data_IF_133100190151
#
_entry.id   IF_133100190151
#
_cell.length_a   1.000
_cell.length_b   1.000
_cell.length_c   1.000
_cell.angle_alpha   90.00
_cell.angle_beta   90.00
_cell.angle_gamma   90.00
#
_symmetry.space_group_name_H-M   'P 1'
#
loop_
_entity.id
_entity.type
_entity.pdbx_description
1 polymer ?
#
# COMPACT_ATOMS: atom_id res chain seq x y z
N UNK A 1 11.53 20.56 -8.90
CA UNK A 1 9.95 20.71 -9.38
C UNK A 1 8.94 20.82 -8.00
N UNK A 2 8.40 21.69 -8.85
CA UNK A 2 7.40 22.41 -7.17
C UNK A 2 6.03 21.13 -7.10
N UNK A 3 6.25 20.65 -7.45
CA UNK A 3 5.33 19.43 -6.81
C UNK A 3 5.48 18.67 -5.54
N UNK A 4 6.86 18.64 -5.15
CA UNK A 4 7.33 18.09 -4.08
C UNK A 4 7.52 19.27 -2.94
N UNK A 5 7.73 20.31 -3.20
CA UNK A 5 8.01 21.22 -2.38
C UNK A 5 6.43 21.56 -1.58
N UNK A 6 5.58 21.79 -2.32
CA UNK A 6 3.93 21.51 -1.51
C UNK A 6 3.63 20.31 -0.75
N UNK A 7 4.36 19.62 -1.13
CA UNK A 7 3.97 18.50 -0.30
C UNK A 7 4.38 18.42 1.59
N UNK A 8 5.46 19.23 1.71
CA UNK A 8 5.98 18.60 3.16
C UNK A 8 5.84 20.04 3.98
N UNK A 9 5.07 21.05 4.00
CA UNK A 9 4.38 22.19 5.57
C UNK A 9 3.19 21.46 5.58
N UNK A 10 2.77 20.71 5.45
CA UNK A 10 0.84 20.51 5.94
C UNK A 10 0.92 18.65 6.61
N UNK A 11 1.75 18.41 7.97
CA UNK A 11 1.64 17.47 8.43
C UNK A 11 0.11 16.93 9.07
N UNK A 12 -0.45 16.66 8.17
CA UNK A 12 -1.59 16.04 8.57
C UNK A 12 -2.03 14.62 7.41
N UNK A 13 -1.45 14.03 6.93
CA UNK A 13 -1.21 12.82 6.07
C UNK A 13 -2.33 11.47 6.31
N UNK A 14 -3.59 11.36 5.62
CA UNK A 14 -4.28 10.94 4.92
C UNK A 14 -3.36 9.64 4.05
N UNK A 15 -3.58 8.64 3.66
CA UNK A 15 -3.47 7.64 2.46
C UNK A 15 -2.49 7.91 1.38
N UNK A 16 -2.25 9.46 1.08
CA UNK A 16 -1.12 9.53 0.24
C UNK A 16 0.16 9.48 0.75
N UNK A 17 0.27 9.74 2.08
CA UNK A 17 1.43 9.16 2.81
C UNK A 17 2.00 7.94 2.64
N UNK A 18 0.80 7.00 2.75
CA UNK A 18 1.03 5.71 2.46
C UNK A 18 1.57 5.47 1.21
N UNK A 19 1.31 5.85 0.23
CA UNK A 19 1.25 5.80 -1.16
C UNK A 19 2.69 6.30 -1.48
N UNK A 20 2.93 7.82 -0.85
CA UNK A 20 4.26 8.38 -1.43
C UNK A 20 5.65 7.77 -0.99
N UNK A 21 5.60 7.55 1.06
CA UNK A 21 6.32 6.75 1.42
C UNK A 21 7.11 5.41 0.84
N UNK A 22 6.33 4.58 -0.14
CA UNK A 22 6.08 3.40 -0.39
C UNK A 22 6.73 3.53 -2.20
N UNK A 23 6.19 4.37 -3.25
CA UNK A 23 6.78 4.42 -4.43
C UNK A 23 8.43 4.35 -4.29
N UNK A 24 9.54 4.72 -2.93
CA UNK A 24 10.66 4.51 -2.57
C UNK A 24 10.83 2.90 -1.98
N UNK A 25 9.85 2.77 -0.95
CA UNK A 25 10.04 1.18 -0.89
C UNK A 25 9.63 -0.15 -1.07
N UNK A 26 9.41 -0.24 -2.26
CA UNK A 26 9.10 -1.41 -3.24
C UNK A 26 10.58 -1.83 -3.54
N UNK A 27 11.30 -1.38 -3.46
CA UNK A 27 12.69 -1.92 -4.50
C UNK A 27 14.13 -2.31 -3.75
N UNK A 28 14.39 -3.30 -3.74
CA UNK A 28 15.45 -3.98 -3.00
C UNK A 28 17.08 -4.25 -3.71
N UNK A 29 18.10 -3.54 -3.13
CA UNK A 29 19.36 -3.52 -4.26
C UNK A 29 19.92 -5.27 -3.37
N UNK A 30 20.56 -5.95 -4.78
CA UNK A 30 20.78 -7.40 -4.58
C UNK A 30 22.41 -6.32 -4.43
N UNK A 31 23.78 -7.67 -4.11
CA UNK A 31 25.30 -7.25 -4.32
C UNK A 31 25.58 -7.45 -5.96
N UNK A 32 24.82 -7.55 -6.55
CA UNK A 32 25.13 -7.19 -7.64
C UNK A 32 24.52 -5.72 -8.25
N UNK A 33 23.93 -4.92 -7.70
CA UNK A 33 23.55 -3.64 -8.02
C UNK A 33 21.89 -4.06 -9.09
N UNK A 34 21.62 -4.81 -8.48
CA UNK A 34 20.50 -5.35 -9.21
C UNK A 34 19.18 -4.74 -8.30
N UNK A 35 18.53 -3.63 -9.09
CA UNK A 35 17.18 -3.33 -7.72
C UNK A 35 15.91 -3.86 -8.54
N UNK A 36 15.44 -4.60 -7.56
CA UNK A 36 14.28 -5.91 -7.40
C UNK A 36 13.42 -5.11 -6.77
N UNK A 37 12.21 -5.16 -7.59
CA UNK A 37 10.47 -4.73 -7.58
C UNK A 37 9.93 -6.12 -6.76
N UNK A 38 9.12 -5.60 -5.50
CA UNK A 38 8.74 -6.49 -4.78
C UNK A 38 7.17 -6.54 -4.88
N UNK A 39 5.74 -7.51 -4.85
CA UNK A 39 4.60 -6.93 -5.06
C UNK A 39 4.59 -6.47 -3.40
N UNK A 40 3.55 -5.25 -3.26
CA UNK A 40 3.45 -4.51 -1.73
C UNK A 40 2.18 -5.39 -1.44
N UNK A 41 2.02 -6.33 -1.80
CA UNK A 41 0.81 -7.18 -1.23
C UNK A 41 0.97 -8.46 -0.29
N UNK A 42 2.01 -9.39 -1.66
CA UNK A 42 2.52 -10.50 -1.01
C UNK A 42 4.01 -10.32 -0.14
N UNK A 43 4.40 -9.87 -0.93
CA UNK A 43 6.36 -9.49 -0.67
C UNK A 43 6.91 -10.23 -1.97
N UNK A 44 6.06 -11.14 -2.90
CA UNK A 44 6.76 -11.60 -4.01
C UNK A 44 7.45 -10.86 -5.01
N UNK A 45 8.90 -11.24 -5.64
CA UNK A 45 9.80 -10.72 -6.59
C UNK A 45 9.39 -10.65 -7.32
N UNK A 46 8.52 -9.27 -8.10
CA UNK A 46 7.91 -8.99 -9.23
C UNK A 46 9.16 -9.07 -10.63
N UNK A 47 10.29 -9.10 -10.21
CA UNK A 47 12.22 -9.09 -11.14
C UNK A 47 12.82 -7.43 -11.08
N UNK A 48 13.46 -7.80 -11.91
CA UNK A 48 14.10 -6.17 -11.78
C UNK A 48 14.03 -5.08 -12.22
N UNK A 49 14.52 -3.85 -11.50
CA UNK A 49 14.06 -2.34 -11.93
C UNK A 49 14.20 -1.82 -13.10
N UNK A 50 12.87 -2.46 -13.65
CA UNK A 50 12.80 -1.88 -15.96
C UNK A 50 11.29 -2.17 -15.58
N UNK A 51 11.06 -2.33 -16.86
CA UNK A 51 9.38 -2.37 -17.62
C UNK A 51 9.63 -3.97 -17.45
N UNK A 52 9.14 -4.77 -16.03
CA UNK A 52 9.15 -5.56 -16.47
C UNK A 52 6.90 -6.24 -16.66
N UNK A 53 6.90 -6.87 -17.62
CA UNK A 53 5.86 -7.31 -17.72
C UNK A 53 4.92 -8.23 -16.96
N UNK A 54 5.44 -8.57 -15.42
CA UNK A 54 4.99 -9.30 -14.67
C UNK A 54 4.15 -8.19 -13.46
N UNK A 55 4.68 -7.02 -13.35
CA UNK A 55 4.46 -5.94 -12.66
C UNK A 55 3.22 -5.57 -13.29
N UNK A 56 2.15 -5.34 -11.76
CA UNK A 56 1.01 -4.91 -12.19
C UNK A 56 1.45 -3.53 -11.24
N UNK A 57 0.23 -2.47 -11.83
CA UNK A 57 0.01 -1.32 -10.91
C UNK A 57 -1.03 -1.22 -9.99
N UNK A 58 -1.18 -0.96 -8.50
CA UNK A 58 -2.66 -1.25 -7.66
C UNK A 58 -3.46 -0.07 -8.46
N UNK A 59 -4.81 -0.07 -8.56
CA UNK A 59 -5.40 0.71 -9.55
C UNK A 59 -5.73 1.85 -8.71
N UNK A 60 -5.91 2.45 -7.32
CA UNK A 60 -5.77 3.41 -5.86
C UNK A 60 -4.27 3.97 -6.16
N UNK A 61 -3.84 2.99 -5.39
CA UNK A 61 -2.60 3.40 -4.59
C UNK A 61 -0.99 3.51 -5.46
N UNK A 62 -1.45 3.25 -6.87
CA UNK A 62 -0.25 3.06 -7.79
C UNK A 62 0.98 2.68 -7.37
N UNK A 63 0.73 1.63 -6.75
CA UNK A 63 2.49 0.64 -5.94
C UNK A 63 2.20 -0.37 -6.74
N UNK A 64 3.04 -0.93 -6.91
CA UNK A 64 3.69 -2.18 -7.45
C UNK A 64 2.93 -3.40 -6.55
N UNK A 65 2.41 -4.11 -7.73
CA UNK A 65 1.09 -5.71 -7.60
C UNK A 65 2.21 -6.75 -8.51
N UNK A 66 1.39 -7.94 -7.73
CA UNK A 66 1.73 -9.04 -8.47
C UNK A 66 0.06 -9.10 -9.36
N UNK A 67 0.31 -10.44 -10.49
CA UNK A 67 -0.80 -10.26 -11.09
C UNK A 67 -2.03 -10.81 -10.11
N UNK A 68 -1.63 -11.78 -9.10
CA UNK A 68 -2.57 -12.57 -8.38
C UNK A 68 -3.45 -11.61 -7.25
N UNK A 69 -2.37 -10.55 -6.69
CA UNK A 69 -2.89 -9.54 -5.69
C UNK A 69 -3.39 -9.17 -6.60
N UNK A 70 -3.33 -8.50 -7.60
CA UNK A 70 -4.15 -7.36 -8.27
C UNK A 70 -5.64 -8.08 -8.87
N UNK A 71 -5.50 -9.22 -8.99
CA UNK A 71 -6.97 -10.11 -9.49
C UNK A 71 -7.83 -10.28 -8.36
N UNK A 72 -7.08 -10.81 -6.91
CA UNK A 72 -8.35 -10.83 -5.17
C UNK A 72 -8.66 -9.50 -5.44
N UNK A 73 -7.62 -8.29 -5.24
CA UNK A 73 -8.11 -7.11 -5.16
C UNK A 73 -9.24 -6.45 -5.82
N UNK A 74 -9.84 -6.87 -7.43
CA UNK A 74 -10.48 -6.96 -8.01
C UNK A 74 -11.66 -7.89 -8.05
N UNK A 75 -11.81 -8.89 -7.69
CA UNK A 75 -12.85 -9.47 -6.57
C UNK A 75 -14.17 -8.95 -6.32
N UNK A 76 -13.69 -8.62 -5.88
CA UNK A 76 -14.77 -7.48 -4.98
C UNK A 76 -15.22 -6.66 -4.65
N UNK A 77 -16.43 -6.07 -3.96
CA UNK A 77 -17.00 -4.68 -3.89
C UNK A 77 -16.77 -3.97 -2.49
N UNK A 78 -15.87 -2.41 -2.71
CA UNK A 78 -15.37 -1.83 -0.58
C UNK A 78 -16.56 -1.39 -0.49
N UNK A 79 -17.01 -2.60 0.14
CA UNK A 79 -18.17 -1.73 0.91
C UNK A 79 -17.93 -1.25 2.21
N UNK A 80 -18.53 -0.49 2.54
CA UNK A 80 -18.69 0.80 4.17
C UNK A 80 -19.65 0.69 5.20
N UNK A 81 -19.14 0.13 6.14
CA UNK A 81 -20.03 -0.34 7.54
C UNK A 81 -20.66 1.25 7.63
N UNK A 82 -21.96 0.87 8.01
CA UNK A 82 -22.50 2.07 8.12
C UNK A 82 -22.31 2.26 9.87
N UNK A 83 -21.75 1.33 10.85
CA UNK A 83 -21.41 1.46 12.12
C UNK A 83 -20.34 2.62 12.52
N UNK A 84 -19.02 2.69 11.44
CA UNK A 84 -18.19 3.22 11.45
C UNK A 84 -17.40 4.21 10.62
N UNK A 85 -18.03 3.54 9.24
CA UNK A 85 -18.29 4.61 8.03
C UNK A 85 -16.99 3.90 7.44
N UNK A 86 -16.09 3.37 7.77
CA UNK A 86 -14.72 2.34 6.85
C UNK A 86 -15.23 0.95 5.82
N UNK A 87 -14.12 0.93 5.28
CA UNK A 87 -14.30 -0.19 4.88
C UNK A 87 -13.88 -1.39 5.40
N UNK A 88 -15.04 -2.71 5.15
CA UNK A 88 -14.84 -3.64 5.91
C UNK A 88 -13.95 -4.48 5.21
N UNK A 89 -12.79 -4.41 4.29
CA UNK A 89 -12.01 -4.96 3.73
C UNK A 89 -10.47 -3.83 3.39
N UNK A 90 -9.52 -4.28 4.07
CA UNK A 90 -8.16 -3.81 3.35
C UNK A 90 -8.04 -2.81 1.99
N UNK A 91 -7.96 -2.03 2.06
CA UNK A 91 -7.95 -0.95 0.85
C UNK A 91 -6.60 -1.62 0.36
N UNK A 92 -5.54 -2.31 0.86
CA UNK A 92 -4.61 -2.25 0.02
C UNK A 92 -4.47 -3.41 -0.82
N UNK A 93 -4.84 -4.77 0.13
CA UNK A 93 -4.92 -6.46 -0.49
C UNK A 93 -6.21 -6.79 -1.03
N UNK A 94 -7.78 -6.10 -0.43
CA UNK A 94 -8.68 -6.54 -0.80
C UNK A 94 -9.63 -7.48 0.00
N UNK A 95 -8.50 -8.30 0.97
CA UNK A 95 -9.26 -8.74 2.07
C UNK A 95 -9.26 -8.09 3.53
N UNK A 96 -10.17 -8.72 4.04
CA UNK A 96 -11.22 -8.84 5.01
C UNK A 96 -10.78 -9.23 6.40
N UNK A 97 -10.79 -9.25 7.51
CA UNK A 97 -10.50 -9.55 8.92
C UNK A 97 -10.30 -8.52 9.90
N UNK A 98 -9.71 -8.62 10.72
CA UNK A 98 -9.31 -7.43 11.65
C UNK A 98 -8.33 -6.47 10.78
N UNK A 99 -8.83 -5.01 11.05
CA UNK A 99 -8.25 -3.97 10.05
C UNK A 99 -7.74 -2.40 10.89
N UNK A 100 -7.26 -1.55 10.70
CA UNK A 100 -7.18 -0.47 10.87
C UNK A 100 -7.60 0.31 10.51
N UNK A 101 -8.65 1.14 10.76
CA UNK A 101 -9.11 2.18 10.41
C UNK A 101 -8.40 3.80 10.48
N UNK A 102 -8.54 4.07 9.11
CA UNK A 102 -8.26 5.87 8.72
C UNK A 102 -8.70 7.07 9.56
N UNK A 103 -8.52 7.33 10.46
CA UNK A 103 -9.09 8.93 11.00
C UNK A 103 -9.94 9.83 9.91
N UNK A 104 -9.14 9.89 8.89
CA UNK A 104 -9.18 11.04 7.87
C UNK A 104 -9.89 10.51 6.56
N UNK A 105 -10.04 9.04 6.42
CA UNK A 105 -10.85 8.41 5.27
C UNK A 105 -11.70 7.33 5.55
N UNK A 106 -12.75 6.58 5.00
CA UNK A 106 -12.96 5.97 4.99
C UNK A 106 -12.31 4.50 4.16
N UNK A 107 -10.89 4.29 4.11
CA UNK A 107 -9.88 3.34 4.05
C UNK A 107 -9.56 2.28 5.42
N UNK A 108 -9.53 1.67 5.44
CA UNK A 108 -9.12 0.13 6.02
C UNK A 108 -7.71 -0.25 5.97
N UNK A 109 -7.10 -0.51 6.45
CA UNK A 109 -5.91 -1.16 6.31
C UNK A 109 -5.53 -2.58 7.46
N UNK A 110 -4.93 -3.66 6.81
CA UNK A 110 -4.89 -4.80 7.50
C UNK A 110 -3.34 -4.65 8.04
N UNK A 111 -3.38 -5.20 9.43
CA UNK A 111 -1.76 -5.11 10.22
C UNK A 111 -0.65 -6.24 9.28
N UNK A 112 -1.22 -7.15 8.20
CA UNK A 112 -0.02 -7.86 7.05
C UNK A 112 0.73 -6.35 6.62
N UNK A 113 -0.65 -5.90 6.10
CA UNK A 113 -0.24 -5.07 4.63
C UNK A 113 0.54 -3.69 5.40
N UNK A 114 -0.09 -2.91 6.73
CA UNK A 114 0.96 -2.13 7.14
C UNK A 114 2.25 -2.66 7.44
N UNK A 115 2.74 -3.51 8.24
CA UNK A 115 3.91 -4.29 8.37
C UNK A 115 4.54 -4.43 7.75
N UNK A 116 4.28 -4.92 6.66
CA UNK A 116 5.42 -5.33 5.71
C UNK A 116 5.57 -4.41 4.54
N UNK A 117 5.19 -2.77 5.29
CA UNK A 117 5.37 -1.57 4.31
C UNK A 117 5.60 -0.35 4.90
N UNK A 118 5.39 -0.34 6.14
CA UNK A 118 6.08 0.19 7.28
C UNK A 118 6.23 -0.23 8.34
N UNK A 119 6.69 -1.78 8.19
CA UNK A 119 7.09 -1.91 9.44
C UNK A 119 6.59 -1.60 10.44
N UNK A 120 6.93 -2.56 11.60
CA UNK A 120 5.73 -2.97 13.15
C UNK A 120 5.88 -1.74 13.63
N UNK A 121 6.35 -0.47 13.31
CA UNK A 121 6.25 0.74 14.12
C UNK A 121 5.20 1.70 13.38
N UNK A 122 4.67 1.17 11.80
CA UNK A 122 3.54 1.48 11.47
C UNK A 122 2.07 1.26 11.71
N UNK A 123 1.76 0.17 12.45
CA UNK A 123 0.75 -0.44 13.11
C UNK A 123 0.58 -0.08 14.68
N UNK A 124 1.49 0.41 15.16
CA UNK A 124 1.27 1.57 16.47
C UNK A 124 0.73 3.02 16.21
N UNK A 125 1.37 3.77 15.21
CA UNK A 125 1.09 4.99 14.38
C UNK A 125 -0.17 5.11 14.07
N UNK A 126 -0.92 3.80 13.41
CA UNK A 126 -2.20 3.78 12.87
C UNK A 126 -3.32 3.14 13.76
N UNK A 127 -2.62 2.78 15.16
CA UNK A 127 -4.00 2.30 16.25
C UNK A 127 -4.01 3.36 17.31
N UNK A 128 -3.07 4.83 17.37
CA UNK A 128 -2.89 5.54 18.09
C UNK A 128 -3.86 7.08 17.69
#
# INVERSE_FOLDING_TARGET
DAVLAELEETFGGSVEALVAAKAANASWVTEDGDVLVHCTVCGDCLGKGGRSRKRRMHPLLRIPVCSSCLEVYQSGEFIISEEDGHEIYCRWCGDGGDLNLCDTCKFSFCSGCITRNFGVEGVQKAAA
#
